data_IF_733603057259
#
_entry.id   IF_733603057259
#
_cell.length_a   1.000
_cell.length_b   1.000
_cell.length_c   1.000
_cell.angle_alpha   90.00
_cell.angle_beta   90.00
_cell.angle_gamma   90.00
#
_symmetry.space_group_name_H-M   'P 1'
#
loop_
_entity.id
_entity.type
_entity.pdbx_description
1 polymer ?
#
# COMPACT_ATOMS: atom_id res chain seq x y z
N UNK A 1 3.10 19.18 26.11
CA UNK A 1 3.42 17.63 26.64
C UNK A 1 3.44 16.74 25.49
N UNK A 2 4.10 16.20 24.64
CA UNK A 2 4.09 15.00 23.91
C UNK A 2 4.15 13.84 24.71
N UNK A 3 2.90 13.16 24.55
CA UNK A 3 2.61 11.62 25.58
C UNK A 3 3.74 10.96 24.84
N UNK A 4 4.32 10.28 25.69
CA UNK A 4 5.34 8.92 25.51
C UNK A 4 4.34 8.15 25.29
N UNK A 5 4.01 8.20 23.89
CA UNK A 5 3.80 6.07 23.75
C UNK A 5 4.71 5.79 22.48
N UNK A 6 5.56 4.65 23.06
CA UNK A 6 6.38 4.04 22.27
C UNK A 6 6.01 3.73 20.85
N UNK A 7 4.64 3.65 20.99
CA UNK A 7 4.69 2.13 19.79
C UNK A 7 3.57 3.45 18.23
N UNK A 8 4.12 3.84 17.76
CA UNK A 8 3.67 4.26 16.66
C UNK A 8 2.05 4.01 16.15
N UNK A 9 2.60 2.67 16.14
CA UNK A 9 1.22 1.95 15.48
C UNK A 9 0.11 1.74 16.28
N UNK A 10 -0.05 2.18 17.50
CA UNK A 10 -1.25 1.80 18.33
C UNK A 10 -2.52 3.39 18.16
N UNK A 11 -1.85 4.20 17.22
CA UNK A 11 -2.40 5.35 16.89
C UNK A 11 -2.34 5.71 15.49
N UNK A 12 -2.00 4.82 14.38
CA UNK A 12 -2.05 4.46 12.99
C UNK A 12 -3.37 4.76 12.45
N UNK A 13 -3.50 5.71 11.24
CA UNK A 13 -4.37 5.42 10.40
C UNK A 13 -3.99 4.82 9.71
N UNK A 14 -3.84 3.08 9.12
CA UNK A 14 -3.61 2.48 8.19
C UNK A 14 -4.29 2.56 6.81
N UNK A 15 -3.78 3.55 5.89
CA UNK A 15 -4.28 3.18 4.10
C UNK A 15 -4.29 1.76 3.74
N UNK A 16 -4.90 0.97 3.42
CA UNK A 16 -4.40 -0.63 3.22
C UNK A 16 -5.10 -0.25 1.14
N UNK A 17 -4.29 -0.86 0.55
CA UNK A 17 -4.22 -0.89 -0.98
C UNK A 17 -3.67 -2.04 -1.05
N UNK A 18 -4.07 -2.66 -2.61
CA UNK A 18 -3.23 -3.30 -3.73
C UNK A 18 -2.65 -2.49 -4.90
N UNK A 19 -1.66 -2.41 -5.52
CA UNK A 19 -0.53 -1.94 -5.59
C UNK A 19 -1.00 -1.48 -7.77
N UNK A 20 -1.73 -3.21 -7.82
CA UNK A 20 -2.15 -3.34 -8.85
C UNK A 20 -3.12 -2.80 -9.58
N UNK A 21 -4.10 -2.14 -8.58
CA UNK A 21 -5.77 -1.73 -8.67
C UNK A 21 -5.77 -0.14 -8.23
N UNK A 22 -4.45 -0.08 -7.94
CA UNK A 22 -4.38 1.41 -7.37
C UNK A 22 -4.63 3.08 -8.04
N UNK A 23 -3.09 2.85 -8.80
CA UNK A 23 -2.64 3.90 -9.97
C UNK A 23 -2.32 3.17 -11.00
N UNK A 24 -2.45 3.32 -12.21
CA UNK A 24 -1.15 3.12 -13.39
C UNK A 24 -0.48 4.17 -13.82
N UNK A 25 0.86 4.06 -13.84
CA UNK A 25 1.60 5.21 -14.20
C UNK A 25 1.84 5.24 -15.52
N UNK A 26 1.94 4.01 -16.34
CA UNK A 26 2.22 3.65 -17.92
C UNK A 26 1.48 3.08 -18.40
N UNK A 27 -0.02 3.26 -18.09
CA UNK A 27 -0.94 3.69 -19.15
C UNK A 27 -1.24 1.64 -19.89
N UNK A 28 -0.77 0.72 -19.35
CA UNK A 28 -0.71 -0.50 -19.52
C UNK A 28 -2.10 -1.56 -19.23
N UNK A 29 -2.37 -0.39 -18.31
CA UNK A 29 -3.87 -0.95 -17.19
C UNK A 29 -3.82 -1.70 -15.97
N UNK A 30 -2.76 -1.82 -15.60
CA UNK A 30 -2.51 -2.34 -14.13
C UNK A 30 -2.03 -1.01 -13.49
N UNK A 31 -2.49 -1.07 -11.65
CA UNK A 31 -1.43 -0.21 -11.14
C UNK A 31 -0.41 -0.37 -10.56
N UNK A 32 1.12 0.63 -10.73
CA UNK A 32 2.09 0.59 -10.40
C UNK A 32 2.95 0.91 -9.11
N UNK A 33 3.93 0.39 -9.10
CA UNK A 33 4.76 1.41 -7.63
C UNK A 33 4.95 2.72 -7.75
N UNK A 34 5.46 3.22 -9.27
CA UNK A 34 5.94 4.47 -9.62
C UNK A 34 4.26 5.51 -9.56
N UNK A 35 3.07 4.50 -10.22
CA UNK A 35 1.71 4.89 -9.87
C UNK A 35 1.28 5.61 -8.20
N UNK A 36 1.85 4.19 -7.38
CA UNK A 36 1.71 4.52 -6.23
C UNK A 36 2.30 5.94 -5.81
N UNK A 37 3.43 5.53 -6.02
CA UNK A 37 4.58 6.87 -5.70
C UNK A 37 3.50 8.09 -5.82
N UNK A 38 3.72 8.57 -7.20
CA UNK A 38 2.81 9.51 -7.77
C UNK A 38 1.69 9.91 -6.64
N UNK A 39 0.77 9.71 -6.00
CA UNK A 39 -0.46 9.42 -4.95
C UNK A 39 -0.18 9.78 -3.67
N UNK A 40 1.46 9.28 -2.91
CA UNK A 40 1.47 9.39 -2.05
C UNK A 40 0.90 10.75 -0.93
N UNK A 41 1.13 12.18 -1.59
CA UNK A 41 0.67 12.97 -1.21
C UNK A 41 -1.31 12.90 -1.13
N UNK A 42 -1.71 12.21 -1.63
CA UNK A 42 -3.27 12.25 -1.75
C UNK A 42 -3.48 11.28 -0.26
N UNK A 43 -2.81 10.08 -0.24
CA UNK A 43 -2.83 9.09 0.74
C UNK A 43 -2.31 10.46 2.10
N UNK A 44 -1.46 10.86 1.83
CA UNK A 44 -1.35 11.57 3.29
C UNK A 44 -2.18 12.87 3.38
N UNK A 45 -2.87 13.42 2.30
CA UNK A 45 -3.89 14.01 2.68
C UNK A 45 -5.09 13.65 3.20
N UNK A 46 -5.62 12.58 3.48
CA UNK A 46 -6.55 11.82 3.56
C UNK A 46 -5.86 11.45 5.44
N UNK A 47 -5.03 11.51 5.48
CA UNK A 47 -4.42 11.53 7.18
C UNK A 47 -4.12 10.15 7.42
N UNK A 48 -3.83 9.64 6.56
CA UNK A 48 -3.24 8.14 6.91
C UNK A 48 -1.41 8.33 7.30
N UNK A 49 -1.20 7.39 7.82
CA UNK A 49 0.22 7.96 8.96
C UNK A 49 0.74 6.64 8.63
N UNK A 50 0.36 5.32 7.55
CA UNK A 50 0.70 3.89 7.48
C UNK A 50 0.10 3.73 5.97
N UNK A 51 0.90 2.99 5.23
CA UNK A 51 0.41 2.43 4.13
C UNK A 51 0.15 0.78 4.36
N UNK A 52 -0.53 -0.07 4.35
CA UNK A 52 -0.78 -1.39 4.25
C UNK A 52 -0.91 -2.27 2.96
N UNK A 53 -0.19 -2.88 2.04
CA UNK A 53 0.18 -3.09 0.49
C UNK A 53 -0.40 -4.36 0.49
N UNK A 54 -1.34 -4.83 0.10
CA UNK A 54 -2.15 -6.58 -0.36
C UNK A 54 -0.47 -6.86 -1.40
N UNK A 55 -0.74 -8.42 -1.16
CA UNK A 55 0.75 -8.76 -1.89
C UNK A 55 0.87 -8.52 -2.94
N UNK A 56 1.66 -8.23 -3.31
CA UNK A 56 2.56 -7.86 -4.70
C UNK A 56 4.02 -8.66 -4.72
N UNK A 57 4.22 -9.42 -4.34
CA UNK A 57 5.09 -10.37 -4.54
C UNK A 57 4.52 -11.58 -6.31
N UNK A 58 5.68 -12.01 -6.75
CA UNK A 58 5.37 -13.43 -7.79
C UNK A 58 4.25 -14.40 -7.10
N UNK A 59 3.10 -14.66 -8.00
CA UNK A 59 2.35 -15.44 -6.85
C UNK A 59 1.42 -16.06 -8.38
N UNK A 60 1.16 -17.20 -8.54
CA UNK A 60 0.19 -18.14 -9.36
C UNK A 60 -1.46 -17.55 -10.13
N UNK A 61 -1.46 -16.93 -8.91
CA UNK A 61 -2.76 -16.14 -8.78
C UNK A 61 -3.98 -17.04 -8.33
N UNK A 62 -3.95 -17.88 -7.36
CA UNK A 62 -4.92 -19.28 -7.09
C UNK A 62 -5.90 -18.27 -5.73
N UNK A 63 -5.28 -17.26 -5.11
CA UNK A 63 -5.77 -16.51 -4.07
C UNK A 63 -5.53 -15.21 -4.02
N UNK A 64 -5.86 -14.49 -5.08
CA UNK A 64 -5.18 -13.18 -5.47
C UNK A 64 -4.06 -12.34 -4.77
N UNK A 65 -2.91 -13.26 -5.17
CA UNK A 65 -1.64 -12.99 -4.62
C UNK A 65 -1.07 -13.41 -3.10
N UNK A 66 -1.99 -13.70 -2.36
CA UNK A 66 -1.98 -14.26 -0.87
C UNK A 66 -0.88 -16.02 -1.15
N UNK A 67 -1.16 -16.48 -1.89
CA UNK A 67 -0.36 -17.84 -2.30
C UNK A 67 0.95 -17.50 -3.63
N UNK A 68 1.49 -16.95 -2.38
CA UNK A 68 3.10 -16.34 -3.08
C UNK A 68 4.00 -17.27 -3.43
N UNK A 69 4.58 -17.40 -4.66
CA UNK A 69 5.78 -18.62 -5.41
C UNK A 69 7.58 -18.01 -5.17
N UNK A 70 7.17 -16.78 -4.67
CA UNK A 70 8.96 -16.30 -4.27
C UNK A 70 8.62 -14.93 -3.61
N UNK A 71 9.56 -15.36 -2.71
CA UNK A 71 9.30 -14.01 -1.66
C UNK A 71 10.99 -13.25 -1.44
#
# INVERSE_FOLDING_TARGET
>A
MLGSDKYWYKDAVIYQLHVKAFFDANDDGIGDFRGLTEKLDYIKSLGATCIWLLPFFPSPMRDDGYDIAEY
#
